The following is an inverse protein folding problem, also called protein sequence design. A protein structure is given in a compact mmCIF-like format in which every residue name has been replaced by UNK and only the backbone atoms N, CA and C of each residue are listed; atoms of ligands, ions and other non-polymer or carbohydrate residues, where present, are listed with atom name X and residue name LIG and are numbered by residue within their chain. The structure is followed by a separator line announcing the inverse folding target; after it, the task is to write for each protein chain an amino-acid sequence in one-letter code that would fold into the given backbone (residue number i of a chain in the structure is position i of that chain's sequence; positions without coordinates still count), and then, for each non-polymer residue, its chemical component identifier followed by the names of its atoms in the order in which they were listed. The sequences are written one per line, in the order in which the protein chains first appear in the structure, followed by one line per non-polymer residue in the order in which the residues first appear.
data_IF_413993311547
#
_entry.id   IF_413993311547
#
_cell.length_a   1.000
_cell.length_b   1.000
_cell.length_c   1.000
_cell.angle_alpha   90.00
_cell.angle_beta   90.00
_cell.angle_gamma   90.00
#
_symmetry.space_group_name_H-M   'P 1'
#
loop_
_entity.id
_entity.type
_entity.pdbx_description
1 polymer ?
#
# COMPACT_ATOMS: atom_id res chain seq x y z
N UNK A 1 -5.72 8.73 13.68
CA UNK A 1 -5.29 9.96 13.58
C UNK A 1 -5.62 11.24 13.34
N UNK A 2 -4.97 12.67 13.74
CA UNK A 2 -5.67 13.89 14.12
C UNK A 2 -4.81 14.68 12.67
N UNK A 3 -6.29 15.13 12.18
CA UNK A 3 -6.22 16.03 10.84
C UNK A 3 -4.83 16.94 10.93
N UNK A 4 -5.09 17.45 12.04
CA UNK A 4 -4.19 18.99 12.74
C UNK A 4 -2.87 18.35 11.94
N UNK A 5 -2.14 17.12 12.46
CA UNK A 5 -0.92 16.81 12.45
C UNK A 5 -0.60 16.87 10.86
N UNK A 6 -1.09 16.97 9.98
CA UNK A 6 -1.10 17.06 8.66
C UNK A 6 -0.05 18.07 8.26
N UNK A 7 -0.61 19.14 8.87
CA UNK A 7 0.65 20.53 8.30
C UNK A 7 1.75 20.33 9.16
N UNK A 8 2.18 19.68 9.80
CA UNK A 8 3.49 19.06 10.74
C UNK A 8 4.32 17.64 10.11
N UNK A 9 4.08 17.12 9.32
CA UNK A 9 4.40 15.74 8.23
C UNK A 9 5.47 16.35 7.61
N UNK A 10 5.91 15.29 6.82
CA UNK A 10 7.24 15.70 6.24
C UNK A 10 7.10 14.74 4.85
N UNK A 11 6.88 12.98 5.52
CA UNK A 11 5.94 11.88 4.29
C UNK A 11 4.84 11.68 5.56
N UNK A 12 3.75 11.20 4.84
CA UNK A 12 2.62 10.29 4.80
C UNK A 12 2.21 9.38 4.19
N UNK A 13 2.91 7.62 4.82
CA UNK A 13 2.32 6.79 3.83
C UNK A 13 1.08 6.21 4.60
N UNK A 14 0.36 5.97 3.38
CA UNK A 14 -1.03 5.35 3.90
C UNK A 14 -1.05 3.63 3.32
N UNK A 15 -1.57 2.93 4.17
CA UNK A 15 -2.20 1.57 3.50
C UNK A 15 -3.04 1.55 3.74
N UNK A 16 -3.87 0.90 3.26
CA UNK A 16 -5.70 0.84 3.48
C UNK A 16 -6.13 -0.48 2.75
N UNK A 17 -7.23 -0.73 2.89
CA UNK A 17 -7.90 -1.96 2.16
C UNK A 17 -9.28 -1.05 1.56
N UNK A 18 -9.86 -1.65 0.55
CA UNK A 18 -11.25 -1.04 0.47
C UNK A 18 -12.07 -2.25 0.79
N UNK A 19 -13.55 -1.40 1.07
CA UNK A 19 -14.57 -2.10 1.62
C UNK A 19 -16.02 -2.41 1.18
N UNK A 20 -17.01 -3.31 0.88
CA UNK A 20 -17.78 -3.13 0.04
C UNK A 20 -18.25 -2.44 -1.53
N UNK A 21 -18.67 -1.44 -1.66
CA UNK A 21 -18.72 -0.43 -2.94
C UNK A 21 -17.55 0.64 -3.00
N UNK A 22 -16.74 0.05 -2.72
CA UNK A 22 -15.17 1.43 -2.92
C UNK A 22 -15.20 2.13 -1.54
N UNK A 23 -15.30 1.45 -0.33
CA UNK A 23 -15.43 2.14 0.74
C UNK A 23 -14.60 2.22 1.62
N UNK A 24 -14.54 3.21 2.41
CA UNK A 24 -13.24 2.90 3.37
C UNK A 24 -13.25 1.77 4.49
N UNK A 25 -12.41 1.20 5.07
CA UNK A 25 -12.75 0.22 6.72
C UNK A 25 -13.16 1.23 7.62
N UNK A 26 -13.70 0.42 8.44
CA UNK A 26 -14.37 1.65 9.71
C UNK A 26 -13.86 1.86 10.39
N UNK A 27 -12.40 1.58 10.60
CA UNK A 27 -11.24 2.40 11.26
C UNK A 27 -11.07 3.13 10.63
N UNK A 28 -11.26 3.33 9.05
CA UNK A 28 -10.44 4.89 8.14
C UNK A 28 -11.93 5.53 8.07
N UNK A 29 -13.00 5.87 8.49
CA UNK A 29 -14.33 6.21 8.50
C UNK A 29 -13.87 7.76 8.67
N UNK A 30 -13.50 7.97 10.16
CA UNK A 30 -13.09 9.12 10.72
C UNK A 30 -11.74 9.83 9.82
N UNK A 31 -11.33 9.25 9.30
CA UNK A 31 -10.15 10.37 8.46
C UNK A 31 -10.59 10.09 6.86
N UNK A 32 -11.69 9.19 6.52
CA UNK A 32 -12.12 9.61 4.94
C UNK A 32 -13.02 10.84 5.63
N UNK A 33 -13.87 10.88 6.63
CA UNK A 33 -14.61 11.95 6.62
C UNK A 33 -14.24 13.25 6.69
N UNK A 34 -12.89 13.69 7.51
CA UNK A 34 -11.84 14.83 7.92
C UNK A 34 -11.16 15.01 6.64
N UNK A 35 -10.53 13.84 6.23
CA UNK A 35 -9.88 14.58 4.64
C UNK A 35 -10.75 14.91 3.83
N UNK A 36 -11.72 14.29 3.52
CA UNK A 36 -13.00 14.92 1.80
C UNK A 36 -13.60 16.50 2.49
N UNK A 37 -13.50 16.16 3.89
CA UNK A 37 -13.76 18.00 4.37
C UNK A 37 -12.51 18.71 4.10
N UNK A 38 -11.44 18.73 3.99
CA UNK A 38 -10.42 19.76 4.02
C UNK A 38 -10.58 19.89 2.71
N UNK A 39 -10.39 21.62 3.10
CA UNK A 39 -10.11 22.04 1.72
C UNK A 39 -8.98 22.98 0.97
N UNK A 40 -8.30 22.92 1.83
CA UNK A 40 -6.46 23.10 1.91
C UNK A 40 -5.49 22.63 2.95
N UNK A 41 -4.21 22.59 2.40
CA UNK A 41 -3.32 22.47 3.43
C UNK A 41 -1.78 23.27 2.23
N UNK A 42 -1.60 23.92 4.67
CA UNK A 42 -0.31 24.73 4.10
C UNK A 42 0.86 24.50 3.84
N UNK A 43 0.97 23.48 4.61
CA UNK A 43 2.60 22.23 4.57
C UNK A 43 2.35 21.07 3.14
N UNK A 44 3.23 21.41 2.49
CA UNK A 44 3.45 20.43 1.28
C UNK A 44 4.12 19.77 1.51
N UNK A 45 3.85 18.65 2.19
CA UNK A 45 4.48 17.20 2.65
C UNK A 45 4.35 16.07 1.32
N UNK A 46 5.16 15.44 1.40
CA UNK A 46 5.07 13.99 0.65
C UNK A 46 4.61 12.95 1.02
N UNK A 47 4.03 12.41 0.32
CA UNK A 47 2.85 11.03 0.46
C UNK A 47 3.27 10.11 -0.57
N UNK A 48 2.79 8.68 0.13
CA UNK A 48 2.30 7.45 -1.08
C UNK A 48 1.55 6.36 -0.55
N UNK A 49 0.59 6.10 -1.52
CA UNK A 49 -0.32 5.41 -1.07
C UNK A 49 -0.50 3.90 -1.68
N UNK A 50 -0.59 2.92 -0.83
CA UNK A 50 -1.23 1.30 -1.20
C UNK A 50 -2.32 1.22 -0.61
N UNK A 51 -3.07 0.80 -1.63
CA UNK A 51 -4.30 -0.08 -1.83
C UNK A 51 -4.17 -1.88 -1.65
N UNK A 52 -4.64 -2.14 -0.89
CA UNK A 52 -5.10 -3.73 -0.65
C UNK A 52 -7.16 -3.26 -1.19
N UNK A 53 -6.78 -4.33 -1.90
CA UNK A 53 -8.11 -4.75 -2.32
C UNK A 53 -8.11 -6.55 -3.33
N UNK A 54 -9.53 -6.90 -3.62
CA UNK A 54 -9.91 -7.88 -4.90
C UNK A 54 -10.30 -7.63 -6.11
N UNK A 55 -9.41 -8.04 -7.60
CA UNK A 55 -10.09 -7.67 -8.35
C UNK A 55 -11.37 -8.48 -8.78
N UNK A 56 -11.72 -9.02 -7.82
CA UNK A 56 -13.26 -9.69 -7.76
C UNK A 56 -14.19 -8.87 -7.84
N UNK A 57 -14.09 -7.40 -6.85
CA UNK A 57 -14.77 -6.12 -7.23
C UNK A 57 -14.54 -5.32 -8.03
N UNK A 58 -15.71 -4.97 -8.84
CA UNK A 58 -15.62 -3.58 -9.86
C UNK A 58 -14.59 -2.43 -9.32
N UNK A 59 -14.95 -2.14 -8.24
CA UNK A 59 -14.17 -1.16 -7.51
C UNK A 59 -13.19 -1.42 -6.75
N UNK A 60 -11.42 -1.88 -7.57
CA UNK A 60 -10.74 -2.08 -7.17
C UNK A 60 -9.82 -0.90 -6.45
N UNK A 61 -9.17 -1.44 -5.71
CA UNK A 61 -8.60 -0.61 -4.39
C UNK A 61 -8.83 0.65 -4.39
N UNK A 62 -10.39 1.02 -4.81
CA UNK A 62 -11.28 2.23 -5.10
C UNK A 62 -10.51 3.24 -3.79
N UNK A 63 -11.29 3.14 -2.50
CA UNK A 63 -10.76 3.96 -1.33
C UNK A 63 -9.38 4.40 -0.89
N UNK A 64 -8.17 3.99 -2.37
CA UNK A 64 -6.78 4.24 -1.54
C UNK A 64 -6.67 4.88 -2.92
N UNK A 65 -7.03 4.90 -3.95
CA UNK A 65 -7.20 6.23 -4.96
C UNK A 65 -7.99 7.33 -4.76
N UNK A 66 -8.86 6.94 -3.73
CA UNK A 66 -9.51 8.40 -3.84
C UNK A 66 -9.03 9.24 -2.32
N UNK A 67 -8.54 8.35 -1.62
CA UNK A 67 -7.06 9.06 -0.89
C UNK A 67 -5.90 9.90 -1.45
N UNK A 68 -5.48 9.00 -2.32
CA UNK A 68 -4.80 9.56 -3.01
C UNK A 68 -4.75 10.65 -3.99
N UNK A 69 -6.09 10.53 -4.89
CA UNK A 69 -6.37 11.88 -5.63
C UNK A 69 -7.05 12.33 -4.69
N UNK A 70 -7.04 12.85 -3.13
CA UNK A 70 -7.30 13.80 -2.50
C UNK A 70 -6.35 14.30 -1.91
N UNK A 71 -5.34 13.89 -1.90
CA UNK A 71 -4.24 14.10 -1.32
C UNK A 71 -3.03 15.12 -2.11
N UNK A 72 -3.33 14.75 -3.51
CA UNK A 72 -2.77 15.10 -4.77
C UNK A 72 -4.02 16.78 -4.71
N UNK A 73 -4.91 16.73 -4.57
CA UNK A 73 -5.46 17.87 -4.68
C UNK A 73 -5.81 18.94 -4.03
N UNK A 74 -5.55 18.20 -2.72
CA UNK A 74 -4.49 19.41 -1.46
C UNK A 74 -3.55 20.35 -1.52
N UNK A 75 -2.60 19.48 -2.93
CA UNK A 75 -1.36 20.24 -2.84
C UNK A 75 0.21 19.27 -2.75
N UNK A 76 -0.50 18.35 -1.42
CA UNK A 76 0.92 16.92 -1.23
C UNK A 76 1.84 16.54 -2.24
N UNK A 77 2.69 16.04 -2.27
CA UNK A 77 3.49 16.20 -3.05
C UNK A 77 3.85 14.13 -3.38
N UNK A 78 3.33 13.24 -3.82
CA UNK A 78 2.96 11.84 -4.51
C UNK A 78 4.82 11.82 -4.85
N UNK A 79 5.26 10.78 -4.06
CA UNK A 79 6.33 10.13 -3.53
C UNK A 79 6.55 9.29 -4.60
N UNK A 80 5.49 8.27 -4.98
CA UNK A 80 5.58 7.00 -5.61
C UNK A 80 4.19 6.67 -6.36
N UNK A 81 4.15 6.32 -7.49
CA UNK A 81 2.54 5.96 -8.14
C UNK A 81 1.84 5.58 -6.72
N UNK A 82 0.31 5.25 -7.02
CA UNK A 82 -0.34 4.53 -5.92
C UNK A 82 -0.28 2.73 -6.22
N UNK A 83 0.65 2.03 -5.24
CA UNK A 83 0.57 0.93 -5.34
C UNK A 83 -0.78 -0.07 -4.99
N UNK A 84 -1.31 -1.33 -5.68
CA UNK A 84 -2.30 -2.08 -5.45
C UNK A 84 -1.64 -3.80 -5.39
N UNK A 85 -2.56 -3.70 -4.05
CA UNK A 85 -2.08 -5.40 -3.91
C UNK A 85 -3.82 -6.24 -4.05
N UNK A 86 -3.34 -6.94 -4.86
CA UNK A 86 -4.25 -7.86 -4.72
C UNK A 86 -4.75 -9.04 -4.23
N UNK A 87 -6.14 -9.40 -3.49
CA UNK A 87 -5.91 -10.27 -2.73
C UNK A 87 -5.65 -12.07 -3.34
N UNK A 88 -6.18 -12.12 -4.98
CA UNK A 88 -6.23 -13.17 -5.57
C UNK A 88 -4.98 -12.73 -6.64
N UNK A 89 -4.17 -11.96 -6.50
CA UNK A 89 -3.01 -11.81 -7.07
C UNK A 89 -1.83 -11.54 -6.72
N UNK A 90 -1.40 -11.89 -5.75
CA UNK A 90 0.01 -11.59 -5.01
C UNK A 90 0.25 -10.61 -4.85
N UNK A 91 -0.34 -10.19 -3.53
CA UNK A 91 -0.93 -9.05 -2.73
C UNK A 91 0.48 -8.94 -1.96
N UNK A 92 1.33 -9.87 -1.11
CA UNK A 92 2.31 -9.67 -0.50
C UNK A 92 3.41 -8.96 -1.35
N UNK A 93 3.50 -9.79 -2.71
CA UNK A 93 4.95 -9.31 -3.71
C UNK A 93 4.13 -7.69 -4.39
N UNK A 94 3.47 -7.76 -4.47
CA UNK A 94 3.48 -6.33 -5.02
C UNK A 94 3.21 -5.10 -3.66
N UNK A 95 2.85 -5.62 -2.50
CA UNK A 95 3.43 -4.83 -1.82
C UNK A 95 4.69 -4.33 -1.03
N UNK A 96 5.77 -5.62 -1.02
CA UNK A 96 7.18 -5.23 -0.98
C UNK A 96 8.35 -4.89 -2.14
N UNK A 97 7.02 -4.85 -3.20
CA UNK A 97 7.77 -4.37 -4.67
C UNK A 97 7.39 -2.64 -4.51
N UNK A 98 6.40 -2.50 -4.21
CA UNK A 98 6.17 -0.88 -3.36
C UNK A 98 6.46 -0.58 -2.55
N UNK A 99 6.43 -1.16 -1.40
CA UNK A 99 7.65 -0.56 -0.66
C UNK A 99 8.86 -0.60 -0.43
N UNK A 100 9.91 -1.25 -1.23
CA UNK A 100 10.72 -0.94 -1.81
C UNK A 100 11.43 0.16 -2.67
N UNK A 101 10.37 0.15 -3.18
CA UNK A 101 10.48 1.27 -4.43
C UNK A 101 10.02 2.91 -3.57
N UNK A 102 9.27 2.96 -2.95
CA UNK A 102 8.77 4.42 -1.70
C UNK A 102 9.88 3.92 -0.94
N UNK A 103 10.32 3.20 -0.08
CA UNK A 103 11.96 3.33 0.55
C UNK A 103 12.63 4.09 -0.32
N UNK A 104 13.16 3.45 -1.07
CA UNK A 104 14.41 4.00 -1.90
C UNK A 104 13.92 5.56 -2.66
N UNK A 105 12.49 5.87 -2.90
CA UNK A 105 12.54 7.16 -3.53
C UNK A 105 12.50 8.46 -2.00
N UNK A 106 12.15 7.67 -0.88
CA UNK A 106 12.25 8.58 0.24
C UNK A 106 13.35 8.51 0.75
N UNK A 107 14.71 7.95 0.58
CA UNK A 107 16.00 7.67 0.70
C UNK A 107 16.22 8.83 0.04
N UNK A 108 16.23 9.03 -1.55
CA UNK A 108 16.52 9.71 -2.26
C UNK A 108 16.38 11.52 -2.01
N UNK A 109 14.86 11.34 -1.83
CA UNK A 109 14.20 12.63 -1.72
C UNK A 109 14.79 13.41 -0.04
N UNK A 110 14.75 12.24 0.53
CA UNK A 110 15.34 13.39 2.22
C UNK A 110 16.87 13.58 2.13
N UNK A 111 17.27 12.72 1.46
CA UNK A 111 18.97 13.09 1.30
C UNK A 111 19.83 12.31 2.14
N UNK A 112 19.14 11.16 2.77
CA UNK A 112 20.34 10.15 3.07
C UNK A 112 21.16 9.32 3.53
N UNK A 113 22.25 10.15 3.88
CA UNK A 113 23.48 9.60 4.10
C UNK A 113 23.61 7.99 3.95
N UNK A 114 24.33 7.46 2.77
CA UNK A 114 24.59 5.92 2.73
C UNK A 114 23.50 5.30 2.35
N UNK A 115 22.74 5.99 1.85
CA UNK A 115 21.06 5.49 0.95
C UNK A 115 21.75 4.45 0.59
N UNK A 116 22.34 3.88 -0.19
CA UNK A 116 23.01 2.66 -1.03
C UNK A 116 23.46 1.51 -0.14
N UNK A 117 23.91 1.85 1.36
CA UNK A 117 24.39 0.59 2.24
C UNK A 117 23.09 0.71 3.58
N UNK A 118 22.05 1.03 3.06
CA UNK A 118 21.49 0.49 4.31
C UNK A 118 20.87 -1.04 4.11
N UNK A 119 20.87 -1.88 5.19
CA UNK A 119 20.67 -2.79 5.36
C UNK A 119 19.01 -3.34 5.43
N UNK A 120 18.90 -3.84 4.14
CA UNK A 120 16.98 -3.93 4.13
C UNK A 120 16.79 -5.39 4.64
N UNK A 121 15.59 -5.87 5.45
CA UNK A 121 15.36 -6.99 5.64
C UNK A 121 15.04 -7.79 4.65
N UNK A 122 15.65 -9.13 4.62
CA UNK A 122 15.79 -10.10 4.04
C UNK A 122 14.14 -10.58 3.51
N UNK A 123 12.82 -10.16 4.06
CA UNK A 123 11.81 -9.81 3.98
C UNK A 123 11.51 -9.23 2.75
N UNK A 124 11.87 -8.53 2.64
CA UNK A 124 11.62 -7.41 1.19
C UNK A 124 13.17 -7.52 -0.40
N UNK A 125 13.93 -8.25 0.30
CA UNK A 125 15.24 -8.64 -0.46
C UNK A 125 15.17 -9.98 -1.05
N UNK A 126 14.58 -10.98 -0.04
CA UNK A 126 14.44 -12.42 -0.64
C UNK A 126 13.09 -12.47 -1.97
N UNK A 127 13.58 -13.14 -3.18
CA UNK A 127 12.48 -13.95 -3.96
C UNK A 127 12.09 -15.13 -2.48
N UNK A 128 10.91 -15.10 -2.41
CA UNK A 128 10.17 -16.93 -2.11
C UNK A 128 10.72 -17.51 -3.22
N UNK A 129 11.76 -18.31 -3.58
CA UNK A 129 12.10 -19.24 -3.80
C UNK A 129 11.54 -20.25 -3.75
N UNK A 130 11.42 -21.12 -4.20
CA UNK A 130 10.84 -22.55 -4.30
C UNK A 130 11.63 -23.36 -3.30
N UNK A 131 11.98 -23.74 -1.72
CA UNK A 131 13.19 -24.95 -1.34
C UNK A 131 12.76 -26.35 -1.01
N UNK A 132 12.49 -27.49 -1.97
CA UNK A 132 12.50 -28.64 -1.70
C UNK A 132 12.48 -29.14 -0.48
N UNK A 133 13.59 -28.72 0.48
CA UNK A 133 13.66 -29.08 1.78
C UNK A 133 12.90 -28.23 2.58
N UNK A 134 12.08 -27.36 2.14
CA UNK A 134 11.56 -26.61 3.26
C UNK A 134 10.14 -26.71 2.85
N UNK A 135 9.88 -27.43 2.00
CA UNK A 135 8.17 -27.70 1.68
C UNK A 135 7.99 -29.41 1.40
N UNK A 136 7.34 -30.05 2.04
CA UNK A 136 7.07 -31.61 1.91
C UNK A 136 5.94 -31.66 0.76
N UNK A 137 6.28 -31.81 -0.06
CA UNK A 137 5.29 -32.67 -1.27
C UNK A 137 4.15 -33.73 -0.68
N UNK A 138 3.09 -33.62 -0.01
CA UNK A 138 2.26 -34.74 -0.29
C UNK A 138 1.30 -35.00 -1.27
N UNK A 139 1.25 -36.55 -1.91
CA UNK A 139 0.42 -36.97 -2.93
C UNK A 139 -0.70 -36.71 -2.47
N UNK A 140 -1.74 -35.84 -2.87
CA UNK A 140 -2.91 -35.69 -2.77
C UNK A 140 -3.92 -37.24 -2.90
N UNK A 141 -4.16 -38.54 -1.99
CA UNK A 141 -4.74 -39.43 -2.25
C UNK A 141 -6.38 -38.99 -2.68
N UNK A 142 -6.93 -38.46 -3.37
CA UNK A 142 -8.18 -38.28 -3.78
C UNK A 142 -8.22 -37.32 -5.20
N UNK A 143 -8.76 -37.63 -6.66
CA UNK A 143 -9.11 -37.06 -7.28
C UNK A 143 -9.82 -35.77 -7.10
N UNK A 144 -9.97 -34.48 -7.04
CA UNK A 144 -10.92 -33.61 -6.94
C UNK A 144 -11.86 -33.54 -8.30
N UNK A 145 -13.03 -33.93 -7.01
CA UNK A 145 -13.96 -33.83 -8.44
C UNK A 145 -14.79 -32.55 -8.76
N UNK A 146 -14.09 -31.73 -9.63
CA UNK A 146 -14.48 -30.81 -10.20
C UNK A 146 -16.31 -30.17 -10.94
N UNK A 147 -16.83 -30.99 -10.09
CA UNK A 147 -18.27 -31.11 -10.65
C UNK A 147 -19.24 -31.58 -9.55
N UNK A 148 -19.84 -29.89 -8.70
CA UNK A 148 -20.89 -29.52 -8.16
C UNK A 148 -21.20 -27.92 -8.33
#
# INVERSE_FOLDING_TARGET
YRLSSLEQEQLLLVVTSTFGNGDCPGNGEKLKRSLFLLKELTNKFRYAVFGLGSSMYPRFCAFAHDVDQKLSHLGASQLTPTGEGDELSGQEDAFRSWAMQTFKAACETFGIRGKDCIHIPKLYTSSVAWEPHHYRLVQGSQPLDLHK
#
